data_IF_818042217578
#
_entry.id   IF_818042217578
#
_cell.length_a   1.000
_cell.length_b   1.000
_cell.length_c   1.000
_cell.angle_alpha   90.00
_cell.angle_beta   90.00
_cell.angle_gamma   90.00
#
_symmetry.space_group_name_H-M   'P 1'
#
loop_
_entity.id
_entity.type
_entity.pdbx_description
1 polymer ?
#
# COMPACT_ATOMS: atom_id res chain seq x y z
N UNK A 1 -21.56 -8.28 -8.89
CA UNK A 1 -22.33 -8.50 -7.55
C UNK A 1 -22.13 -7.31 -7.04
N UNK A 2 -22.56 -6.63 -6.70
CA UNK A 2 -22.66 -5.40 -5.44
C UNK A 2 -22.77 -5.82 -4.29
N UNK A 3 -22.06 -5.56 -3.44
CA UNK A 3 -22.08 -5.58 -2.40
C UNK A 3 -22.76 -4.51 -1.36
N UNK A 4 -23.57 -4.34 -0.30
CA UNK A 4 -24.15 -3.33 0.46
C UNK A 4 -24.41 -3.62 1.75
N UNK A 5 -24.59 -2.43 2.44
CA UNK A 5 -24.47 -2.66 3.62
C UNK A 5 -26.39 -2.81 4.34
N UNK A 6 -27.08 -2.88 3.47
CA UNK A 6 -28.26 -3.94 3.44
C UNK A 6 -28.14 -5.14 3.36
N UNK A 7 -27.50 -5.74 3.19
CA UNK A 7 -27.16 -7.56 2.50
C UNK A 7 -26.63 -7.94 3.24
N UNK A 8 -24.85 -7.70 3.02
CA UNK A 8 -23.84 -8.19 3.29
C UNK A 8 -22.70 -7.53 4.14
N UNK A 9 -22.49 -6.46 3.84
CA UNK A 9 -21.64 -5.91 4.64
C UNK A 9 -22.34 -4.93 5.83
N UNK A 10 -21.01 -4.81 7.18
CA UNK A 10 -21.43 -4.43 7.84
C UNK A 10 -21.74 -3.04 8.61
N UNK A 11 -20.81 -2.17 7.40
CA UNK A 11 -21.16 -0.38 7.52
C UNK A 11 -21.30 -0.11 6.40
N UNK A 12 -21.11 1.89 6.47
CA UNK A 12 -21.65 2.38 5.14
C UNK A 12 -20.85 2.95 4.52
N UNK A 13 -19.85 4.02 5.56
CA UNK A 13 -18.67 4.95 4.87
C UNK A 13 -16.94 3.95 4.60
N UNK A 14 -17.34 3.42 3.67
CA UNK A 14 -15.72 2.98 3.06
C UNK A 14 -14.60 4.21 2.80
N UNK A 15 -13.61 3.33 3.77
CA UNK A 15 -12.42 4.54 3.48
C UNK A 15 -11.33 3.72 2.80
N UNK A 16 -11.18 2.28 2.68
CA UNK A 16 -10.32 1.90 2.01
C UNK A 16 -10.99 0.27 1.48
N UNK A 17 -10.01 -0.27 -0.05
CA UNK A 17 -10.76 -1.61 -0.23
C UNK A 17 -9.73 -2.11 -0.93
N UNK A 18 -8.81 -2.96 0.13
CA UNK A 18 -7.72 -3.96 -0.87
C UNK A 18 -7.63 -5.20 -1.28
N UNK A 19 -7.36 -6.13 -1.78
CA UNK A 19 -7.48 -7.34 -2.44
C UNK A 19 -6.56 -8.24 -2.06
N UNK A 20 -6.39 -9.56 -0.75
CA UNK A 20 -5.16 -10.13 -0.68
C UNK A 20 -5.76 -11.00 -1.82
N UNK A 21 -5.01 -11.42 -2.53
CA UNK A 21 -4.73 -12.70 -3.70
C UNK A 21 -4.12 -13.79 -3.45
N UNK A 22 -3.34 -14.17 -1.68
CA UNK A 22 -2.49 -15.26 -1.70
C UNK A 22 -4.18 -15.89 -1.09
N UNK A 23 -5.29 -15.12 -0.81
CA UNK A 23 -6.17 -16.60 0.06
C UNK A 23 -7.27 -15.39 -0.84
N UNK A 24 -7.70 -14.81 -1.86
CA UNK A 24 -8.81 -14.38 -2.50
C UNK A 24 -9.95 -13.44 -1.75
N UNK A 25 -9.36 -12.80 -1.03
CA UNK A 25 -10.51 -11.69 -0.33
C UNK A 25 -10.09 -10.14 0.00
N UNK A 26 -11.54 -9.54 -0.28
CA UNK A 26 -11.41 -8.40 -0.12
C UNK A 26 -11.30 -8.19 1.16
N UNK A 27 -10.46 -6.74 1.85
CA UNK A 27 -10.67 -6.51 3.13
C UNK A 27 -10.98 -5.36 2.59
N UNK A 28 -12.28 -4.35 3.28
CA UNK A 28 -13.00 -3.45 3.71
C UNK A 28 -12.64 -3.08 4.70
N UNK A 29 -12.43 -1.49 4.53
CA UNK A 29 -12.15 -1.09 6.03
C UNK A 29 -13.28 0.13 5.87
N UNK A 30 -13.47 0.47 7.11
CA UNK A 30 -14.84 1.76 6.64
C UNK A 30 -14.43 3.27 7.72
N UNK A 31 -14.63 4.18 7.69
CA UNK A 31 -14.21 5.53 8.41
C UNK A 31 -13.74 4.86 10.32
N UNK A 32 -15.09 4.27 10.60
CA UNK A 32 -15.22 4.15 11.85
C UNK A 32 -14.30 2.83 12.55
N UNK A 33 -13.18 2.41 11.40
CA UNK A 33 -12.67 1.53 11.86
C UNK A 33 -12.93 0.12 11.87
N UNK A 34 -14.01 -0.54 11.47
CA UNK A 34 -14.58 -1.35 11.69
C UNK A 34 -14.08 -2.34 10.41
N UNK A 35 -13.63 -3.52 9.82
CA UNK A 35 -13.25 -3.90 8.66
C UNK A 35 -14.26 -5.61 8.34
N UNK A 36 -14.50 -4.99 7.17
CA UNK A 36 -14.82 -6.57 7.01
C UNK A 36 -13.98 -7.52 5.84
N UNK A 37 -13.97 -8.46 5.85
CA UNK A 37 -13.25 -9.45 4.97
C UNK A 37 -14.40 -10.49 4.08
N UNK A 38 -14.31 -10.03 2.59
CA UNK A 38 -15.42 -10.73 2.01
C UNK A 38 -14.76 -11.71 1.05
N UNK A 39 -15.30 -12.90 1.17
CA UNK A 39 -14.74 -13.69 0.27
C UNK A 39 -15.45 -14.15 -0.72
N UNK A 40 -14.53 -14.90 -1.82
CA UNK A 40 -15.11 -15.25 -3.39
C UNK A 40 -16.60 -15.79 -3.06
N UNK A 41 -16.92 -16.92 -2.23
CA UNK A 41 -17.81 -17.46 -1.77
C UNK A 41 -18.90 -16.54 -1.37
N UNK A 42 -18.69 -15.39 -1.62
CA UNK A 42 -19.63 -14.50 -0.87
C UNK A 42 -20.06 -14.39 1.33
N UNK A 43 -18.83 -14.98 1.52
CA UNK A 43 -18.82 -14.75 3.06
C UNK A 43 -18.29 -13.92 3.68
N UNK A 44 -18.73 -13.26 4.58
CA UNK A 44 -17.96 -12.22 5.15
C UNK A 44 -18.07 -12.22 6.43
N UNK A 45 -16.30 -12.00 6.78
CA UNK A 45 -16.16 -12.07 8.65
C UNK A 45 -15.71 -10.44 8.76
N UNK A 46 -16.62 -10.27 9.77
CA UNK A 46 -16.85 -9.14 10.52
C UNK A 46 -15.00 -8.57 11.42
N UNK A 47 -14.77 -7.79 11.60
CA UNK A 47 -13.59 -7.35 12.66
C UNK A 47 -13.65 -6.43 12.81
N UNK A 48 -14.61 -6.35 13.95
CA UNK A 48 -15.14 -5.06 14.71
C UNK A 48 -14.01 -4.55 16.12
N UNK A 49 -13.08 -4.97 16.55
CA UNK A 49 -11.92 -4.85 17.68
C UNK A 49 -11.37 -3.48 17.35
N UNK A 50 -11.52 -2.95 16.08
CA UNK A 50 -11.22 -1.54 15.73
C UNK A 50 -12.08 -0.35 15.83
N UNK A 51 -13.21 -0.85 15.97
CA UNK A 51 -14.33 0.02 15.59
C UNK A 51 -14.60 0.99 16.84
N UNK A 52 -14.76 2.47 16.56
CA UNK A 52 -15.15 3.31 17.43
C UNK A 52 -13.80 3.55 18.49
N UNK A 53 -12.55 2.92 17.79
CA UNK A 53 -11.50 3.30 19.26
C UNK A 53 -10.34 4.33 18.32
N UNK A 54 -10.18 5.21 19.39
CA UNK A 54 -8.95 6.30 19.21
C UNK A 54 -8.18 6.04 18.25
N UNK A 55 -7.74 4.55 18.09
CA UNK A 55 -6.81 4.01 17.12
C UNK A 55 -7.54 4.40 15.71
N UNK A 56 -8.13 4.58 15.03
CA UNK A 56 -9.22 4.73 14.07
C UNK A 56 -8.83 6.27 13.47
N UNK A 57 -9.04 7.50 14.70
CA UNK A 57 -8.86 8.91 14.60
C UNK A 57 -7.21 8.54 13.45
N UNK A 58 -6.23 7.82 13.72
CA UNK A 58 -5.53 7.42 12.48
C UNK A 58 -6.02 7.12 11.38
N UNK A 59 -5.85 7.94 9.89
CA UNK A 59 -6.58 7.62 8.65
C UNK A 59 -5.28 6.29 8.30
N UNK A 60 -5.65 5.22 7.70
CA UNK A 60 -5.22 4.39 7.21
C UNK A 60 -4.40 5.15 5.86
N UNK A 61 -3.52 5.03 5.91
CA UNK A 61 -2.62 5.38 4.67
C UNK A 61 -2.19 4.46 3.68
N UNK A 62 -2.28 3.18 3.70
CA UNK A 62 -1.74 2.32 2.99
C UNK A 62 -2.61 0.67 3.68
N UNK A 63 -2.78 -0.02 2.54
CA UNK A 63 -2.62 -2.28 3.11
C UNK A 63 -1.54 -2.62 2.55
N UNK A 64 -0.91 -3.12 2.52
CA UNK A 64 0.14 -3.89 2.18
C UNK A 64 0.12 -5.42 2.35
N UNK A 65 -0.08 -6.47 1.34
CA UNK A 65 -0.22 -7.85 1.50
C UNK A 65 0.80 -8.47 1.92
N UNK A 66 1.28 -9.57 2.96
CA UNK A 66 2.34 -10.90 2.54
C UNK A 66 1.78 -12.18 2.91
N UNK A 67 1.64 -12.78 2.06
CA UNK A 67 0.90 -14.22 2.04
C UNK A 67 -0.14 -13.78 2.50
N UNK A 68 -0.84 -14.81 3.58
CA UNK A 68 -2.06 -14.39 4.37
C UNK A 68 -2.60 -13.18 5.35
N UNK A 69 -1.47 -12.32 5.61
CA UNK A 69 -1.49 -11.21 6.38
C UNK A 69 -1.74 -10.00 5.20
N UNK A 70 -2.38 -8.90 6.30
CA UNK A 70 -2.32 -7.46 5.46
C UNK A 70 -1.78 -6.47 6.80
N UNK A 71 -1.08 -5.95 6.49
CA UNK A 71 -0.61 -4.92 7.47
C UNK A 71 -0.88 -3.51 6.83
N UNK A 72 -1.77 -2.71 7.67
CA UNK A 72 -2.63 -1.66 7.85
C UNK A 72 -2.02 -0.36 8.11
N UNK A 73 -1.19 0.36 7.67
CA UNK A 73 -0.42 1.09 7.99
C UNK A 73 -1.14 2.36 8.27
N UNK A 74 -1.01 3.13 9.35
CA UNK A 74 -1.46 4.24 9.94
C UNK A 74 -0.48 5.32 10.34
N UNK A 75 -1.01 6.74 10.64
CA UNK A 75 -0.19 7.73 11.34
C UNK A 75 0.51 7.40 12.37
N UNK A 76 0.34 6.34 12.82
CA UNK A 76 1.23 5.84 13.93
C UNK A 76 1.61 4.78 14.22
N UNK A 77 0.91 3.87 13.76
CA UNK A 77 0.61 1.77 14.54
C UNK A 77 0.99 1.45 12.10
N UNK A 78 1.27 0.15 12.59
CA UNK A 78 0.87 -0.73 11.77
C UNK A 78 -0.07 -1.88 12.17
N UNK A 79 -1.17 -2.41 12.25
CA UNK A 79 -1.87 -3.87 12.51
C UNK A 79 -1.75 -4.31 11.63
N UNK A 80 -1.15 -5.57 12.19
CA UNK A 80 -1.19 -6.80 11.60
C UNK A 80 -2.35 -7.55 11.38
N UNK A 81 -3.42 -8.22 10.32
CA UNK A 81 -4.14 -8.77 10.70
C UNK A 81 -4.55 -10.16 9.32
N UNK A 82 -4.34 -11.25 10.44
CA UNK A 82 -5.12 -12.63 9.62
C UNK A 82 -6.08 -11.77 8.56
N UNK A 83 -6.24 -12.30 7.14
CA UNK A 83 -6.71 -12.00 6.49
C UNK A 83 -7.78 -13.42 6.10
N UNK A 84 -6.99 -14.81 6.60
CA UNK A 84 -8.25 -15.93 6.17
C UNK A 84 -9.12 -15.91 7.42
N UNK A 85 -8.72 -15.58 8.62
CA UNK A 85 -9.51 -16.03 10.11
C UNK A 85 -10.28 -14.29 10.35
N UNK A 86 -9.65 -12.98 10.10
CA UNK A 86 -10.30 -12.23 10.18
C UNK A 86 -9.75 -11.51 11.21
N UNK A 87 -8.68 -11.87 11.81
CA UNK A 87 -8.28 -11.97 13.64
C UNK A 87 -6.63 -10.74 13.65
N UNK A 88 -6.76 -9.92 14.44
CA UNK A 88 -5.94 -8.55 14.73
C UNK A 88 -4.62 -9.97 15.24
N UNK A 89 -3.68 -9.94 14.48
CA UNK A 89 -2.73 -10.87 15.20
C UNK A 89 -1.61 -9.79 16.42
N UNK A 90 -1.64 -8.73 15.98
CA UNK A 90 -0.71 -7.61 16.81
C UNK A 90 -1.01 -6.39 16.38
N UNK A 91 -0.22 -5.30 16.55
CA UNK A 91 -0.48 -3.85 17.02
C UNK A 91 0.61 -3.33 17.03
N UNK A 92 1.33 -2.91 16.06
CA UNK A 92 3.00 -1.76 16.53
C UNK A 92 2.75 -0.97 16.85
N UNK A 93 3.26 0.10 17.79
CA UNK A 93 3.01 1.54 17.84
C UNK A 93 4.11 1.99 17.74
N UNK A 94 4.38 2.35 16.07
CA UNK A 94 5.81 2.99 15.23
C UNK A 94 5.98 4.80 16.04
N UNK A 95 4.88 5.33 16.06
CA UNK A 95 4.81 6.66 16.60
C UNK A 95 5.43 8.06 15.97
N UNK A 96 4.97 7.21 14.38
CA UNK A 96 5.27 8.14 13.27
C UNK A 96 4.27 7.95 12.06
N UNK A 97 4.35 8.13 11.19
CA UNK A 97 3.43 8.17 9.83
C UNK A 97 3.87 7.05 8.82
N UNK A 98 3.15 6.16 8.54
CA UNK A 98 3.80 4.67 7.87
C UNK A 98 3.25 4.57 6.67
N UNK A 99 4.05 4.86 5.39
CA UNK A 99 3.57 4.78 4.10
C UNK A 99 2.63 3.67 3.42
N UNK A 100 3.91 2.78 4.00
CA UNK A 100 4.18 1.42 3.36
C UNK A 100 5.22 -0.02 4.20
N UNK A 101 4.99 -0.93 4.02
CA UNK A 101 5.53 -2.47 4.74
C UNK A 101 5.96 -2.93 3.73
N UNK A 102 7.22 -3.48 3.61
CA UNK A 102 7.89 -4.32 2.59
C UNK A 102 8.34 -5.23 2.95
N UNK A 103 7.82 -6.54 2.51
CA UNK A 103 8.90 -7.79 2.51
C UNK A 103 9.82 -8.60 1.74
N UNK A 104 10.73 -7.73 2.04
CA UNK A 104 12.17 -8.12 0.27
C UNK A 104 13.33 -8.89 0.63
N UNK A 105 13.11 -10.22 0.39
CA UNK A 105 14.39 -10.92 0.51
C UNK A 105 14.29 -11.53 2.57
N UNK A 106 15.07 -11.25 3.07
CA UNK A 106 15.18 -11.76 4.71
C UNK A 106 14.88 -9.95 5.16
N UNK A 107 14.79 -8.96 4.95
CA UNK A 107 14.67 -8.00 5.51
C UNK A 107 13.04 -7.61 5.46
N UNK A 108 12.37 -6.40 6.68
CA UNK A 108 11.39 -5.81 6.24
C UNK A 108 11.97 -4.05 6.08
N UNK A 109 11.20 -3.89 5.06
CA UNK A 109 11.20 -2.37 5.07
C UNK A 109 10.61 -1.37 4.84
N UNK A 110 10.30 -0.33 6.04
CA UNK A 110 8.69 0.98 6.19
C UNK A 110 9.50 1.82 5.73
N UNK A 111 8.52 2.37 5.03
CA UNK A 111 8.41 4.04 4.24
C UNK A 111 7.84 4.72 5.32
N UNK A 112 8.66 5.59 5.95
CA UNK A 112 8.07 6.99 6.19
C UNK A 112 8.34 8.40 5.57
N UNK A 113 7.37 9.17 6.05
CA UNK A 113 7.53 10.68 5.81
C UNK A 113 9.01 11.07 4.96
N UNK A 114 10.16 10.20 6.24
CA UNK A 114 11.52 10.88 5.72
C UNK A 114 11.66 9.83 4.90
N UNK A 115 11.79 8.72 4.77
CA UNK A 115 12.96 7.74 4.02
C UNK A 115 12.24 6.38 3.94
N UNK A 116 12.84 5.64 4.10
CA UNK A 116 13.12 3.56 4.21
C UNK A 116 13.95 3.43 5.26
N UNK A 117 13.37 2.51 5.89
CA UNK A 117 14.29 1.96 6.60
C UNK A 117 14.00 0.72 7.00
N UNK A 118 15.27 -0.08 6.83
CA UNK A 118 15.28 -1.72 7.01
C UNK A 118 14.91 -2.26 8.53
N UNK A 119 14.45 -3.21 8.62
CA UNK A 119 14.36 -4.37 9.82
C UNK A 119 14.59 -5.61 9.72
N UNK A 120 15.68 -6.47 10.71
CA UNK A 120 15.51 -7.71 10.31
C UNK A 120 14.16 -8.11 11.16
N UNK A 121 13.32 -7.73 12.16
CA UNK A 121 12.58 -8.64 12.42
C UNK A 121 11.04 -7.68 12.97
N UNK A 122 9.88 -7.95 12.97
CA UNK A 122 8.76 -7.33 13.15
C UNK A 122 8.92 -6.60 14.46
N UNK A 123 9.30 -7.59 15.50
CA UNK A 123 9.08 -6.77 16.97
C UNK A 123 10.24 -5.21 16.81
N UNK A 124 10.83 -5.38 16.07
CA UNK A 124 11.71 -4.21 15.97
C UNK A 124 10.91 -3.05 15.64
N UNK A 125 9.15 -2.82 15.11
CA UNK A 125 8.29 -1.92 14.64
C UNK A 125 8.08 -0.69 15.98
N UNK A 126 7.97 -1.67 16.78
CA UNK A 126 7.74 -0.61 18.13
C UNK A 126 9.20 0.34 18.40
N UNK A 127 10.34 0.01 18.25
CA UNK A 127 11.52 0.72 18.84
C UNK A 127 12.07 1.18 17.48
N UNK A 128 11.76 2.42 16.74
CA UNK A 128 12.27 2.74 15.18
C UNK A 128 13.74 3.92 15.77
N UNK A 129 14.09 3.42 16.91
CA UNK A 129 15.60 3.94 17.34
C UNK A 129 16.42 2.47 16.18
N UNK A 130 16.06 1.53 16.40
CA UNK A 130 16.77 0.08 16.17
C UNK A 130 16.59 -0.03 14.59
N UNK A 131 15.69 0.71 13.83
CA UNK A 131 16.22 0.58 12.44
C UNK A 131 17.32 1.26 11.50
N UNK A 132 17.47 0.30 10.68
CA UNK A 132 18.57 1.14 9.87
C UNK A 132 18.27 1.77 8.40
N UNK A 133 18.26 3.40 8.79
CA UNK A 133 17.88 4.00 7.23
C UNK A 133 18.68 3.80 6.37
N UNK A 134 17.67 3.60 4.91
CA UNK A 134 18.21 2.86 4.15
C UNK A 134 18.29 4.27 2.68
N UNK A 135 17.08 4.98 2.75
CA UNK A 135 17.41 6.10 1.78
C UNK A 135 16.49 7.21 2.68
N UNK A 136 16.90 8.32 2.20
CA UNK A 136 16.20 9.92 2.74
C UNK A 136 15.40 10.59 1.77
N UNK A 137 14.48 9.42 1.26
CA UNK A 137 13.80 9.93 0.21
C UNK A 137 12.85 11.05 0.53
N UNK A 138 11.93 11.75 0.66
CA UNK A 138 10.86 12.11 1.01
C UNK A 138 9.43 11.45 0.41
N UNK A 139 8.48 11.04 1.21
CA UNK A 139 7.26 9.85 0.66
C UNK A 139 6.48 10.25 1.02
N UNK A 140 5.39 10.40 -0.61
CA UNK A 140 3.82 11.05 0.07
C UNK A 140 3.32 9.99 -0.27
N UNK A 141 4.24 9.17 -1.31
CA UNK A 141 2.85 7.91 -2.22
C UNK A 141 3.96 7.00 -2.23
N UNK A 142 4.18 5.64 -2.05
CA UNK A 142 5.35 4.36 -2.55
C UNK A 142 4.31 3.08 -2.64
N UNK A 143 4.93 2.03 -3.61
CA UNK A 143 4.66 1.16 -4.34
C UNK A 143 5.49 -0.03 -4.85
N UNK A 144 5.81 -1.09 -4.49
CA UNK A 144 6.13 -2.11 -4.50
C UNK A 144 5.83 -2.98 -6.26
N UNK A 145 6.21 -2.83 -7.30
CA UNK A 145 6.19 -3.65 -8.47
C UNK A 145 7.14 -3.96 -9.28
N UNK A 146 7.72 -5.67 -9.09
CA UNK A 146 8.63 -6.08 -10.03
C UNK A 146 10.18 -5.80 -9.41
N UNK A 147 9.90 -6.14 -7.73
CA UNK A 147 11.17 -5.98 -7.03
C UNK A 147 11.68 -4.47 -6.98
N UNK A 148 10.57 -3.74 -7.40
CA UNK A 148 11.75 -2.05 -7.49
C UNK A 148 10.60 -1.30 -6.87
N UNK A 149 10.82 -0.63 -5.63
CA UNK A 149 9.93 0.56 -4.93
C UNK A 149 9.96 1.85 -5.62
N UNK A 150 9.13 2.27 -6.09
CA UNK A 150 8.79 3.39 -6.75
C UNK A 150 8.04 4.32 -5.31
N UNK A 151 8.51 5.41 -5.29
CA UNK A 151 8.17 6.62 -4.66
C UNK A 151 7.89 7.97 -5.53
N UNK A 152 6.69 8.50 -5.16
CA UNK A 152 6.35 9.75 -4.96
C UNK A 152 6.05 10.72 -4.14
N UNK A 153 6.71 11.58 -4.19
CA UNK A 153 7.71 12.87 -3.50
C UNK A 153 6.49 13.69 -3.52
N UNK A 154 6.38 14.91 -1.86
CA UNK A 154 5.03 15.68 -2.36
C UNK A 154 5.41 16.67 -3.63
N UNK A 155 6.42 16.73 -3.99
CA UNK A 155 6.64 17.05 -5.48
C UNK A 155 6.21 16.62 -6.71
N UNK A 156 5.68 15.96 -6.18
CA UNK A 156 5.03 14.95 -7.58
C UNK A 156 6.62 14.08 -8.82
N UNK A 157 7.85 14.18 -7.73
CA UNK A 157 8.50 13.69 -8.17
C UNK A 157 8.92 12.23 -7.97
N UNK A 158 9.01 11.52 -8.81
CA UNK A 158 9.14 10.14 -9.08
C UNK A 158 10.38 9.63 -8.76
N UNK A 159 11.07 8.73 -8.11
CA UNK A 159 12.27 8.09 -7.18
C UNK A 159 12.00 6.60 -7.24
N UNK A 160 12.83 5.77 -8.07
CA UNK A 160 13.13 4.45 -8.09
C UNK A 160 13.75 4.03 -7.10
N UNK A 161 13.64 2.68 -5.72
CA UNK A 161 14.94 3.05 -4.86
C UNK A 161 15.16 1.29 -5.36
N UNK A 162 16.28 1.10 -5.90
CA UNK A 162 16.56 -0.15 -6.90
C UNK A 162 17.21 -0.83 -5.52
N UNK A 163 17.17 -2.23 -5.75
CA UNK A 163 18.22 -3.23 -4.60
C UNK A 163 19.14 -3.95 -5.61
N UNK A 164 20.19 -3.29 -5.15
CA UNK A 164 21.84 -3.52 -6.03
C UNK A 164 22.49 -3.98 -4.79
N UNK A 165 22.61 -5.41 -4.81
CA UNK A 165 24.05 -6.04 -4.64
C UNK A 165 23.75 -5.89 -2.93
N UNK A 166 22.19 -5.91 -2.36
CA UNK A 166 21.94 -5.97 -0.99
C UNK A 166 21.85 -4.52 -0.37
N UNK A 167 21.92 -3.41 -1.27
CA UNK A 167 21.86 -1.97 -0.75
C UNK A 167 20.80 -1.48 -1.10
N UNK A 168 19.52 -0.88 -0.80
CA UNK A 168 18.76 0.47 -1.45
C UNK A 168 19.30 1.27 -1.51
N UNK A 169 19.55 1.91 -3.29
CA UNK A 169 19.38 2.98 -3.54
C UNK A 169 18.15 4.01 -4.61
N UNK A 170 17.82 5.10 -3.67
CA UNK A 170 17.29 6.16 -4.88
C UNK A 170 17.70 6.55 -6.17
N UNK A 171 17.39 6.51 -6.91
CA UNK A 171 17.42 6.83 -8.04
C UNK A 171 16.24 8.15 -8.55
N UNK A 172 16.74 9.50 -9.14
CA UNK A 172 15.58 10.16 -9.02
C UNK A 172 15.60 10.28 -10.66
N UNK A 173 13.99 10.03 -10.84
CA UNK A 173 14.09 9.66 -12.53
C UNK A 173 13.73 11.06 -13.78
N UNK A 174 13.42 10.81 -14.46
CA UNK A 174 12.97 12.16 -15.05
C UNK A 174 11.28 12.25 -15.33
N UNK A 175 11.06 11.50 -14.73
CA UNK A 175 9.17 11.77 -14.78
C UNK A 175 8.58 12.27 -12.88
N UNK A 176 7.16 12.90 -13.80
CA UNK A 176 6.74 13.13 -12.55
C UNK A 176 5.47 12.49 -12.57
N UNK A 177 4.92 12.21 -11.06
CA UNK A 177 3.54 11.44 -10.95
C UNK A 177 2.98 11.72 -10.02
N UNK A 178 1.60 11.50 -9.36
CA UNK A 178 0.82 11.79 -8.80
C UNK A 178 -0.10 11.08 -8.27
N UNK A 179 0.03 9.86 -9.08
CA UNK A 179 -0.67 8.67 -8.78
C UNK A 179 -0.42 6.92 -9.55
N UNK A 180 -0.15 5.76 -8.25
CA UNK A 180 0.38 4.71 -8.81
C UNK A 180 -1.06 3.74 -8.45
N UNK A 181 -1.18 2.78 -9.63
CA UNK A 181 -2.00 1.70 -9.73
C UNK A 181 -1.60 0.09 -10.13
N UNK A 182 -1.22 -0.19 -9.27
CA UNK A 182 -0.67 -1.51 -9.09
C UNK A 182 -1.28 -2.53 -9.17
N UNK A 183 -0.73 -3.17 -10.51
CA UNK A 183 -1.21 -4.76 -10.88
C UNK A 183 -0.71 -5.80 -10.96
N UNK A 184 -0.88 -7.09 -11.70
CA UNK A 184 0.24 -8.26 -11.47
C UNK A 184 1.50 -7.93 -13.05
N UNK A 185 1.17 -7.38 -13.94
CA UNK A 185 1.96 -7.53 -14.81
C UNK A 185 2.33 -6.12 -15.07
N UNK A 186 1.84 -4.79 -14.79
CA UNK A 186 2.07 -3.60 -14.80
C UNK A 186 1.60 -2.62 -13.81
N UNK A 187 2.87 -1.77 -13.42
CA UNK A 187 2.66 -0.46 -12.47
C UNK A 187 1.61 0.99 -13.54
N UNK A 188 0.47 1.13 -13.10
CA UNK A 188 -0.10 2.61 -13.66
C UNK A 188 0.49 3.84 -13.52
N UNK A 189 1.09 4.07 -13.59
CA UNK A 189 1.52 6.14 -13.10
C UNK A 189 0.59 7.29 -13.91
N UNK A 190 -0.10 8.17 -12.90
CA UNK A 190 -1.03 9.29 -13.35
C UNK A 190 -0.26 10.37 -12.75
N UNK A 191 0.14 11.19 -14.23
CA UNK A 191 0.32 12.89 -13.53
C UNK A 191 -1.40 13.14 -13.88
N UNK A 192 -1.60 13.96 -12.88
CA UNK A 192 -2.92 14.81 -13.45
C UNK A 192 -2.80 16.31 -14.32
N UNK A 193 -3.29 15.79 -15.80
CA UNK A 193 -3.72 16.60 -16.55
C UNK A 193 -2.70 16.10 -18.11
N UNK A 194 -1.41 15.50 -17.96
CA UNK A 194 -0.43 15.31 -18.83
C UNK A 194 -0.19 13.90 -19.72
N UNK A 195 0.34 13.19 -18.52
CA UNK A 195 0.25 11.69 -18.95
C UNK A 195 0.08 10.67 -18.28
N UNK A 196 0.42 9.36 -18.82
CA UNK A 196 0.24 8.26 -18.35
C UNK A 196 1.28 7.70 -18.65
N UNK A 197 1.99 6.87 -17.55
CA UNK A 197 3.17 6.39 -17.39
C UNK A 197 2.82 4.89 -17.12
N UNK A 198 3.10 3.62 -18.24
CA UNK A 198 2.85 2.36 -17.86
C UNK A 198 4.40 1.41 -17.52
N UNK A 199 4.48 1.16 -16.12
CA UNK A 199 6.03 0.35 -16.09
C UNK A 199 5.58 -1.51 -16.09
N UNK A 200 6.26 -2.58 -16.90
CA UNK A 200 6.22 -3.48 -16.58
C UNK A 200 7.37 -4.15 -16.27
N UNK A 201 7.54 -5.59 -16.41
CA UNK A 201 8.46 -6.33 -16.02
C UNK A 201 9.65 -6.26 -16.65
N UNK A 202 9.56 -5.98 -17.73
CA UNK A 202 10.68 -6.41 -18.78
C UNK A 202 11.65 -4.69 -18.81
N UNK A 203 10.63 -3.36 -18.34
CA UNK A 203 11.03 -1.98 -18.17
C UNK A 203 10.74 -1.48 -16.45
N UNK A 204 11.07 -1.87 -15.62
CA UNK A 204 10.87 -1.51 -14.43
C UNK A 204 11.45 0.30 -13.89
N UNK A 205 12.13 0.79 -14.90
CA UNK A 205 12.54 2.79 -14.68
C UNK A 205 12.52 2.84 -15.93
N UNK A 206 11.87 2.69 -17.42
CA UNK A 206 11.37 3.13 -18.24
C UNK A 206 10.17 3.10 -18.87
N UNK A 207 9.14 3.61 -18.43
CA UNK A 207 7.78 3.40 -19.04
C UNK A 207 7.67 3.67 -19.76
N UNK A 208 6.54 3.11 -20.82
CA UNK A 208 5.55 3.87 -21.43
C UNK A 208 4.82 5.26 -21.33
N UNK A 209 5.26 6.01 -22.25
CA UNK A 209 4.93 7.14 -21.79
C UNK A 209 3.67 7.70 -22.80
N UNK A 210 2.14 7.29 -22.54
CA UNK A 210 0.66 7.86 -23.12
C UNK A 210 0.75 9.58 -22.71
N UNK A 211 1.07 10.67 -23.64
CA UNK A 211 0.72 11.65 -23.79
C UNK A 211 -1.12 11.93 -24.17
N UNK A 212 -1.70 12.58 -23.18
CA UNK A 212 -3.36 12.94 -23.80
C UNK A 212 -3.51 14.46 -23.71
N UNK A 213 -4.41 14.59 -25.11
CA UNK A 213 -5.31 15.88 -25.30
C UNK A 213 -6.16 16.43 -24.15
N UNK A 214 -7.08 15.70 -23.10
CA UNK A 214 -7.97 15.60 -22.47
C UNK A 214 -7.64 14.94 -21.15
N UNK A 215 -7.95 15.35 -20.13
CA UNK A 215 -7.43 15.07 -18.10
C UNK A 215 -8.12 13.70 -18.29
N UNK A 216 -6.92 12.87 -17.76
CA UNK A 216 -7.92 12.30 -17.19
C UNK A 216 -8.17 11.93 -15.59
N UNK A 217 -9.17 12.31 -15.20
CA UNK A 217 -9.88 12.20 -14.09
C UNK A 217 -9.90 10.68 -13.64
N UNK A 218 -9.85 9.99 -14.12
CA UNK A 218 -9.64 8.76 -12.99
C UNK A 218 -9.32 7.20 -13.94
N UNK A 219 -8.59 6.44 -13.79
CA UNK A 219 -7.78 5.34 -14.74
C UNK A 219 -7.71 4.00 -13.55
N UNK A 220 -8.70 2.86 -14.28
CA UNK A 220 -8.42 1.89 -13.38
C UNK A 220 -7.93 0.65 -14.47
N UNK A 221 -7.30 -0.44 -14.33
CA UNK A 221 -7.32 -1.84 -15.36
C UNK A 221 -8.67 -2.13 -15.65
N UNK A 222 -9.47 -2.33 -16.44
CA UNK A 222 -10.51 -3.20 -16.90
C UNK A 222 -10.24 -4.94 -16.76
N UNK A 223 -9.99 -5.44 -16.46
CA UNK A 223 -10.01 -6.87 -16.02
C UNK A 223 -10.27 -7.37 -17.90
N UNK A 224 -9.79 -7.77 -18.52
CA UNK A 224 -10.08 -8.41 -19.69
C UNK A 224 -10.19 -9.38 -19.23
N UNK A 225 -11.28 -9.98 -19.55
CA UNK A 225 -12.34 -11.87 -19.10
C UNK A 225 -11.91 -12.35 -19.98
#
# INVERSE_FOLDING_TARGET
KTYDCLHELHDKEVMYVSYNKSVGRLVVIYENGNIDIVGADDTVINQSALKDKSVTGSSINCINHFGDVAYLCTSDLVIKLDVREGIILDTYKVGQRVHGIFFIEDKIYVALDHGISALDHEEQLVNPRSWEPVCDVEIEKIAEFAGTLYVITPGEQLYYVLFEAGTLRSVKSGYSFSEFFPSEQNLLCLNYGDWLGLFNEERPTSPVVFKQEHDWMDAGFAHDR
#
